data_IF_557350326850
#
_entry.id   IF_557350326850
#
_cell.length_a   1.000
_cell.length_b   1.000
_cell.length_c   1.000
_cell.angle_alpha   90.00
_cell.angle_beta   90.00
_cell.angle_gamma   90.00
#
_symmetry.space_group_name_H-M   'P 1'
#
loop_
_entity.id
_entity.type
_entity.pdbx_description
1 polymer ?
#
# COMPACT_ATOMS: atom_id res chain seq x y z
N UNK A 1 10.16 -14.30 -9.29
CA UNK A 1 11.42 -15.00 -8.23
C UNK A 1 10.61 -14.45 -7.01
N UNK A 2 10.98 -15.11 -5.92
CA UNK A 2 10.21 -14.99 -4.49
C UNK A 2 11.35 -14.27 -3.55
N UNK A 3 11.34 -13.36 -3.62
CA UNK A 3 11.72 -12.58 -2.28
C UNK A 3 11.84 -12.70 -1.21
N UNK A 4 12.83 -12.60 -0.14
CA UNK A 4 12.39 -12.61 1.01
C UNK A 4 11.68 -11.42 1.80
N UNK A 5 11.15 -11.24 3.21
CA UNK A 5 10.99 -9.81 3.44
C UNK A 5 11.73 -9.24 4.04
N UNK A 6 12.73 -9.66 4.44
CA UNK A 6 14.57 -8.94 4.50
C UNK A 6 14.86 -8.43 3.50
N UNK A 7 14.73 -9.32 2.45
CA UNK A 7 15.61 -8.28 1.22
C UNK A 7 14.53 -7.58 0.71
N UNK A 8 13.21 -7.35 0.42
CA UNK A 8 12.87 -6.76 0.56
C UNK A 8 12.88 -5.01 1.34
N UNK A 9 12.54 -5.47 2.83
CA UNK A 9 13.03 -4.49 3.69
C UNK A 9 14.52 -3.44 3.21
N UNK A 10 15.46 -4.34 3.19
CA UNK A 10 17.03 -3.68 2.81
C UNK A 10 16.82 -3.07 1.67
N UNK A 11 16.00 -3.65 0.83
CA UNK A 11 16.08 -2.81 -0.38
C UNK A 11 15.21 -1.49 -0.20
N UNK A 12 13.47 -1.80 -0.11
CA UNK A 12 13.26 -0.27 0.44
C UNK A 12 13.68 0.55 1.02
N UNK A 13 14.73 0.37 1.81
CA UNK A 13 15.60 0.94 2.87
C UNK A 13 16.53 2.25 2.51
N UNK A 14 17.08 1.91 0.86
CA UNK A 14 18.25 2.32 0.64
C UNK A 14 17.14 3.46 -0.54
N UNK A 15 15.99 3.63 -0.33
CA UNK A 15 15.04 4.10 -1.56
C UNK A 15 15.00 5.83 -0.55
N UNK A 16 14.95 5.49 0.94
CA UNK A 16 14.71 6.34 1.88
C UNK A 16 15.39 7.74 2.17
N UNK A 17 16.84 7.95 1.74
CA UNK A 17 17.24 8.91 1.31
C UNK A 17 16.71 10.39 0.05
N UNK A 18 16.38 9.58 -0.75
CA UNK A 18 15.19 10.39 -1.98
C UNK A 18 14.08 10.95 -1.32
N UNK A 19 13.88 12.36 -1.90
CA UNK A 19 12.27 12.21 -1.60
C UNK A 19 11.29 11.71 -1.97
N UNK A 20 10.45 11.88 -1.22
CA UNK A 20 9.01 11.09 -2.10
C UNK A 20 8.25 12.43 -2.06
N UNK A 21 7.94 12.40 -3.13
CA UNK A 21 7.32 13.67 -4.48
C UNK A 21 7.14 12.82 -5.81
N UNK A 22 5.00 13.35 -5.73
CA UNK A 22 4.72 13.07 -6.59
C UNK A 22 4.59 13.68 -7.99
N UNK A 23 4.87 15.05 -7.71
CA UNK A 23 4.66 16.32 -8.83
C UNK A 23 4.10 16.31 -9.48
N UNK A 24 3.02 15.12 -9.42
CA UNK A 24 1.79 14.96 -10.90
C UNK A 24 0.90 13.98 -10.38
N UNK A 25 -0.39 13.84 -10.23
CA UNK A 25 -1.12 12.23 -10.42
C UNK A 25 -1.07 11.79 -10.87
N UNK A 26 -0.99 10.57 -10.96
CA UNK A 26 -0.57 9.00 -11.47
C UNK A 26 -1.19 8.94 -12.67
N UNK A 27 -0.56 8.35 -13.85
CA UNK A 27 -1.69 8.79 -15.04
C UNK A 27 -0.87 7.22 -16.02
N UNK A 28 -1.55 7.06 -17.20
CA UNK A 28 -1.39 5.78 -18.19
C UNK A 28 0.04 5.87 -18.55
N UNK A 29 0.75 6.98 -19.07
CA UNK A 29 1.88 7.48 -19.97
C UNK A 29 2.60 6.89 -18.84
N UNK A 30 2.71 7.75 -17.92
CA UNK A 30 4.37 7.55 -17.42
C UNK A 30 4.31 6.05 -16.21
N UNK A 31 3.06 5.56 -16.35
CA UNK A 31 2.75 4.16 -15.83
C UNK A 31 3.28 3.16 -16.74
N UNK A 32 2.86 3.38 -18.44
CA UNK A 32 3.69 2.65 -19.40
C UNK A 32 5.06 2.74 -19.33
N UNK A 33 5.89 4.09 -19.19
CA UNK A 33 7.03 4.04 -19.08
C UNK A 33 7.76 3.32 -17.69
N UNK A 34 7.74 3.73 -16.99
CA UNK A 34 8.59 2.80 -15.93
C UNK A 34 7.38 1.53 -15.29
N UNK A 35 7.19 0.80 -15.91
CA UNK A 35 6.60 -0.92 -15.91
C UNK A 35 7.79 -1.73 -15.73
N UNK A 36 8.91 -1.69 -15.69
CA UNK A 36 10.21 -2.01 -15.42
C UNK A 36 10.65 -1.92 -13.87
N UNK A 37 9.50 -1.11 -12.85
CA UNK A 37 9.50 -1.14 -11.36
C UNK A 37 8.96 -2.71 -10.92
N UNK A 38 8.27 -3.51 -11.69
CA UNK A 38 7.24 -4.43 -10.96
C UNK A 38 8.35 -5.53 -10.99
N UNK A 39 9.41 -6.00 -12.20
CA UNK A 39 10.21 -6.47 -12.26
C UNK A 39 11.19 -6.57 -11.60
N UNK A 40 12.05 -5.10 -11.72
CA UNK A 40 13.65 -5.32 -10.76
C UNK A 40 13.22 -4.88 -9.25
N UNK A 41 13.66 -5.49 -8.50
CA UNK A 41 13.56 -5.54 -6.92
C UNK A 41 15.11 -4.77 -6.31
N UNK A 42 15.95 -5.35 -7.16
CA UNK A 42 17.13 -4.48 -6.32
C UNK A 42 17.13 -3.24 -6.49
N UNK A 43 17.52 -1.92 -5.46
CA UNK A 43 17.06 -0.51 -6.05
C UNK A 43 18.14 -0.15 -6.93
N UNK A 44 19.25 -0.57 -6.76
CA UNK A 44 20.75 -0.05 -7.33
C UNK A 44 20.27 -0.14 -8.80
N UNK A 45 19.67 -1.50 -8.98
CA UNK A 45 19.48 -2.27 -10.54
C UNK A 45 18.17 -0.87 -11.03
N UNK A 46 17.32 -0.38 -10.18
CA UNK A 46 16.14 0.61 -10.62
C UNK A 46 17.35 1.88 -10.63
N UNK A 47 17.73 2.37 -9.96
CA UNK A 47 18.54 3.30 -10.60
C UNK A 47 19.10 3.09 -11.67
N UNK A 48 19.90 2.04 -11.90
CA UNK A 48 20.50 2.09 -13.22
C UNK A 48 19.71 2.11 -14.46
N UNK A 49 18.30 1.81 -14.56
CA UNK A 49 17.72 1.28 -15.38
C UNK A 49 16.94 2.86 -15.54
N UNK A 50 16.37 3.44 -14.77
CA UNK A 50 16.15 4.74 -14.76
C UNK A 50 16.72 5.69 -15.60
N UNK A 51 18.26 5.80 -14.92
CA UNK A 51 19.25 6.23 -15.88
C UNK A 51 19.45 5.93 -17.33
N UNK A 52 19.25 4.87 -17.16
CA UNK A 52 19.60 4.07 -18.75
C UNK A 52 18.55 4.83 -20.04
N UNK A 53 17.79 4.61 -19.38
CA UNK A 53 16.35 4.76 -20.36
C UNK A 53 15.60 6.44 -20.20
N UNK A 54 16.22 7.21 -19.21
CA UNK A 54 15.92 8.83 -19.42
C UNK A 54 16.76 9.61 -19.32
N UNK A 55 18.28 9.63 -18.98
CA UNK A 55 19.11 10.66 -18.33
C UNK A 55 18.89 11.49 -19.50
N UNK A 56 18.55 11.14 -20.85
CA UNK A 56 18.75 12.58 -21.47
C UNK A 56 17.45 13.20 -22.05
N UNK A 57 16.24 12.82 -21.31
CA UNK A 57 15.16 13.30 -21.19
C UNK A 57 15.11 14.37 -20.68
N UNK A 58 14.14 15.51 -20.89
CA UNK A 58 14.19 17.30 -20.25
C UNK A 58 13.29 17.36 -19.02
N UNK A 59 12.55 16.16 -18.84
CA UNK A 59 11.35 15.82 -17.79
C UNK A 59 12.51 14.57 -16.46
N UNK A 60 13.61 14.01 -16.49
CA UNK A 60 14.08 13.16 -15.85
C UNK A 60 13.92 13.42 -14.69
N UNK A 61 13.72 14.16 -13.84
CA UNK A 61 13.14 14.57 -12.87
C UNK A 61 12.24 13.65 -12.32
N UNK A 62 11.43 14.60 -13.34
CA UNK A 62 9.95 14.09 -13.09
C UNK A 62 9.52 12.18 -13.17
N UNK A 63 10.28 11.53 -14.06
CA UNK A 63 10.18 10.06 -14.30
C UNK A 63 11.22 9.24 -13.04
N UNK A 64 12.06 10.02 -13.05
CA UNK A 64 12.46 9.29 -11.44
C UNK A 64 12.33 9.17 -10.60
N UNK A 65 11.46 10.31 -10.05
CA UNK A 65 10.64 10.46 -9.02
C UNK A 65 9.40 9.93 -8.88
N UNK A 66 8.57 9.64 -10.12
CA UNK A 66 8.21 8.97 -10.41
C UNK A 66 8.19 7.32 -10.28
N UNK A 67 8.98 6.86 -11.14
CA UNK A 67 9.64 5.21 -10.85
C UNK A 67 9.45 4.68 -9.01
N UNK A 68 10.46 5.39 -8.94
CA UNK A 68 10.82 5.45 -7.42
C UNK A 68 9.67 4.97 -6.22
N UNK A 69 8.60 6.32 -6.52
CA UNK A 69 7.40 6.07 -5.41
C UNK A 69 6.61 4.98 -6.19
N UNK A 70 6.50 4.50 -7.11
CA UNK A 70 5.73 3.32 -8.00
C UNK A 70 6.31 2.16 -7.49
N UNK A 71 8.14 1.88 -7.70
CA UNK A 71 8.59 1.12 -6.94
C UNK A 71 8.25 0.44 -5.63
N UNK A 72 8.54 1.73 -4.81
CA UNK A 72 8.16 1.71 -3.50
C UNK A 72 6.99 1.54 -3.14
N UNK A 73 5.80 1.86 -3.48
CA UNK A 73 4.79 1.54 -2.75
C UNK A 73 4.16 0.17 -3.64
N UNK A 74 5.06 -0.28 -4.71
CA UNK A 74 4.70 -1.65 -5.53
C UNK A 74 5.32 -3.09 -4.58
N UNK A 75 6.72 -2.70 -3.79
CA UNK A 75 7.21 -3.89 -3.21
C UNK A 75 7.02 -3.77 -1.96
N UNK A 76 6.74 -2.59 -1.03
CA UNK A 76 6.01 -2.12 0.17
C UNK A 76 4.55 -3.49 0.10
N UNK A 77 3.90 -2.66 -1.07
CA UNK A 77 1.95 -3.91 -1.07
C UNK A 77 2.75 -5.34 -0.88
N UNK A 78 3.82 -5.42 -1.60
CA UNK A 78 3.88 -6.82 -2.10
C UNK A 78 4.74 -7.83 -0.77
N UNK A 79 5.39 -6.87 -0.03
CA UNK A 79 6.22 -7.30 1.26
C UNK A 79 4.86 -7.67 2.17
N UNK A 80 3.20 -7.07 2.26
CA UNK A 80 2.38 -6.81 3.29
C UNK A 80 1.41 -8.29 2.45
N UNK A 81 1.48 -8.29 1.68
CA UNK A 81 0.73 -9.09 1.09
C UNK A 81 1.59 -10.11 1.04
N UNK A 82 2.74 -10.47 1.37
CA UNK A 82 3.41 -12.18 1.64
C UNK A 82 3.34 -12.00 2.92
N UNK A 83 3.25 -11.26 4.04
CA UNK A 83 2.86 -10.99 5.84
C UNK A 83 1.65 -11.62 5.56
N UNK A 84 0.51 -11.13 4.83
CA UNK A 84 -0.84 -12.09 5.39
C UNK A 84 -1.01 -13.42 4.54
N UNK A 85 -0.26 -13.61 3.44
CA UNK A 85 -0.56 -14.98 2.56
C UNK A 85 0.36 -16.06 3.76
N UNK A 86 1.40 -15.57 4.75
CA UNK A 86 2.17 -16.74 5.37
C UNK A 86 1.13 -17.12 6.04
N UNK A 87 0.15 -16.46 7.16
CA UNK A 87 -0.71 -17.09 8.00
C UNK A 87 -1.82 -18.26 7.44
N UNK A 88 -1.40 -19.39 8.54
CA UNK A 88 -2.63 -20.64 7.76
C UNK A 88 -3.75 -20.40 7.49
N UNK A 89 -4.77 -19.72 8.09
CA UNK A 89 -5.81 -19.56 7.55
C UNK A 89 -6.39 -18.30 6.79
N UNK A 90 -4.98 -17.82 5.34
CA UNK A 90 -5.47 -17.19 4.41
C UNK A 90 -4.82 -17.86 3.66
N UNK A 91 -5.93 -17.27 2.41
CA UNK A 91 -5.82 -17.91 1.05
C UNK A 91 -5.35 -16.99 0.43
N UNK A 92 -4.08 -17.14 -0.57
CA UNK A 92 -3.59 -16.03 -1.53
C UNK A 92 -4.47 -16.08 -3.04
N UNK A 93 -4.67 -15.24 -3.60
CA UNK A 93 -5.77 -15.10 -4.50
C UNK A 93 -5.37 -16.27 -5.50
N UNK A 94 -6.84 -16.90 -6.16
CA UNK A 94 -5.96 -18.03 -7.28
C UNK A 94 -5.75 -17.70 -8.32
N UNK A 95 -5.83 -16.08 -9.05
CA UNK A 95 -5.24 -15.61 -9.98
C UNK A 95 -4.41 -14.37 -9.73
N UNK A 96 -3.42 -14.22 -10.08
CA UNK A 96 -2.34 -12.96 -9.87
C UNK A 96 -2.78 -11.92 -10.96
N UNK A 97 -3.76 -12.07 -11.81
CA UNK A 97 -4.61 -10.90 -12.38
C UNK A 97 -5.75 -10.46 -11.68
N UNK A 98 -6.45 -11.13 -11.28
CA UNK A 98 -7.35 -10.64 -10.26
C UNK A 98 -7.28 -9.57 -9.65
N UNK A 99 -6.83 -8.36 -10.01
CA UNK A 99 -6.60 -7.14 -9.43
C UNK A 99 -7.06 -6.41 -8.09
N UNK A 100 -7.98 -7.26 -7.93
CA UNK A 100 -8.93 -7.04 -6.78
C UNK A 100 -9.77 -7.56 -5.55
N UNK A 101 -8.33 -8.80 -5.64
CA UNK A 101 -8.33 -9.64 -4.40
C UNK A 101 -6.62 -9.99 -4.72
N UNK A 102 -6.19 -9.61 -3.20
CA UNK A 102 -4.60 -9.81 -2.90
C UNK A 102 -4.84 -11.41 -1.98
N UNK A 103 -5.96 -11.87 -0.99
CA UNK A 103 -5.98 -12.81 -0.07
C UNK A 103 -7.50 -12.87 0.18
N UNK A 104 -7.23 -13.93 0.61
CA UNK A 104 -9.01 -14.32 1.66
C UNK A 104 -8.86 -14.70 2.99
N UNK A 105 -9.58 -14.16 3.81
CA UNK A 105 -9.16 -14.80 5.06
C UNK A 105 -10.68 -15.38 5.59
N UNK A 106 -10.65 -16.74 6.13
CA UNK A 106 -11.86 -17.46 6.50
C UNK A 106 -13.67 -17.02 5.66
N UNK A 107 -12.87 -16.91 4.31
CA UNK A 107 -14.11 -17.04 3.11
C UNK A 107 -14.60 -15.58 2.84
N UNK A 108 -14.16 -14.25 3.55
CA UNK A 108 -13.62 -12.92 3.01
C UNK A 108 -12.60 -12.76 2.10
N UNK A 109 -12.98 -12.11 0.75
CA UNK A 109 -11.59 -11.56 -0.13
C UNK A 109 -11.56 -10.11 0.04
N UNK A 110 -10.14 -9.79 0.07
CA UNK A 110 -9.76 -8.44 0.53
C UNK A 110 -8.36 -8.45 -0.20
N UNK A 111 -8.75 -6.77 -1.13
CA UNK A 111 -7.37 -6.20 -1.38
C UNK A 111 -6.62 -5.23 -0.13
N UNK A 112 -5.89 -5.00 0.31
CA UNK A 112 -4.95 -4.49 1.18
C UNK A 112 -4.72 -3.39 0.71
N UNK A 113 -4.70 -2.21 1.37
CA UNK A 113 -4.56 -0.86 1.17
C UNK A 113 -3.19 -0.13 2.30
N UNK A 114 -1.82 -0.37 2.24
CA UNK A 114 -1.10 0.59 3.20
C UNK A 114 -0.84 2.29 2.14
N UNK A 115 -1.54 3.01 3.10
CA UNK A 115 -1.51 4.60 2.74
C UNK A 115 -1.10 5.12 4.19
N UNK A 116 -0.32 6.05 4.25
CA UNK A 116 -0.18 7.17 4.88
C UNK A 116 -1.49 7.82 5.40
N UNK A 117 -1.28 8.46 6.87
CA UNK A 117 -2.55 8.80 7.75
C UNK A 117 -2.58 10.19 6.76
N UNK A 118 -3.71 10.05 6.41
CA UNK A 118 -3.78 11.62 4.89
C UNK A 118 -3.93 12.99 5.84
N UNK A 119 -2.99 13.12 5.31
CA UNK A 119 -2.84 15.16 5.36
C UNK A 119 -4.51 16.20 5.26
N UNK A 120 -4.81 15.67 4.62
CA UNK A 120 -5.98 16.27 4.42
C UNK A 120 -7.78 15.71 4.80
N UNK A 121 -7.47 14.36 5.94
CA UNK A 121 -8.03 14.16 6.83
C UNK A 121 -8.68 15.21 8.16
N UNK A 122 -9.40 15.59 8.32
CA UNK A 122 -9.89 16.58 10.16
C UNK A 122 -9.54 16.37 11.01
N UNK A 123 -8.93 15.51 11.20
CA UNK A 123 -9.66 14.52 12.45
C UNK A 123 -7.65 14.20 12.95
N UNK A 124 -7.61 14.75 14.34
CA UNK A 124 -6.35 14.45 14.76
C UNK A 124 -6.23 12.74 14.78
N UNK A 125 -4.61 11.89 15.02
CA UNK A 125 -4.78 10.44 14.60
C UNK A 125 -5.69 10.08 16.10
N UNK A 126 -5.81 10.62 17.38
CA UNK A 126 -6.12 9.82 18.09
C UNK A 126 -8.24 10.08 18.04
N UNK A 127 -8.31 10.70 17.78
CA UNK A 127 -9.80 10.73 17.15
C UNK A 127 -10.12 10.40 15.92
N UNK A 128 -9.06 10.31 14.89
CA UNK A 128 -9.21 9.01 13.89
C UNK A 128 -9.43 7.83 14.28
N UNK A 129 -8.49 7.89 15.22
CA UNK A 129 -8.81 6.00 15.93
C UNK A 129 -10.13 5.61 16.58
N UNK A 130 -10.69 6.60 17.49
CA UNK A 130 -11.95 6.33 17.50
C UNK A 130 -13.20 6.79 16.76
N UNK A 131 -12.87 7.02 16.06
CA UNK A 131 -13.83 7.21 14.70
C UNK A 131 -13.03 6.18 13.11
N UNK A 132 -12.66 5.57 13.82
CA UNK A 132 -12.08 4.61 12.63
C UNK A 132 -13.01 4.68 11.12
N UNK A 133 -14.71 4.28 11.06
CA UNK A 133 -15.36 4.21 10.38
C UNK A 133 -15.28 5.44 9.46
N UNK A 134 -15.05 6.33 10.18
CA UNK A 134 -16.13 7.76 9.05
C UNK A 134 -14.25 7.99 8.30
N UNK A 135 -13.03 7.28 8.84
CA UNK A 135 -11.41 7.35 8.27
C UNK A 135 -11.53 6.60 6.72
N UNK A 136 -12.44 5.71 7.30
CA UNK A 136 -12.69 4.58 6.09
C UNK A 136 -13.65 5.16 4.86
N UNK A 137 -15.00 5.46 5.34
CA UNK A 137 -15.51 6.10 4.39
C UNK A 137 -14.65 7.17 3.58
N UNK A 138 -13.86 7.91 4.28
CA UNK A 138 -13.22 9.32 3.66
C UNK A 138 -12.19 8.42 2.82
N UNK A 139 -11.46 6.96 2.62
CA UNK A 139 -10.66 6.80 1.90
C UNK A 139 -11.58 5.77 0.86
N UNK A 140 -12.30 5.61 0.99
CA UNK A 140 -13.15 5.02 -0.38
C UNK A 140 -13.49 6.66 -1.36
N UNK A 141 -14.35 7.56 -0.56
CA UNK A 141 -14.54 8.94 -1.21
C UNK A 141 -13.31 9.36 -1.72
N UNK A 142 -12.39 9.29 -1.08
CA UNK A 142 -10.91 9.91 -2.23
C UNK A 142 -10.39 9.21 -2.47
N UNK A 143 -10.27 8.42 -3.05
CA UNK A 143 -9.48 7.00 -3.99
C UNK A 143 -9.37 7.76 -5.28
N UNK A 144 -8.25 7.39 -6.46
CA UNK A 144 -8.21 7.41 -7.63
C UNK A 144 -9.18 7.11 -7.94
N UNK A 145 -9.58 8.11 -9.18
CA UNK A 145 -11.43 8.01 -9.71
C UNK A 145 -11.14 6.91 -10.91
N UNK A 146 -10.17 6.77 -11.67
CA UNK A 146 -9.43 6.49 -13.08
C UNK A 146 -9.82 4.67 -12.34
N UNK A 147 -9.11 3.77 -14.02
CA UNK A 147 -9.15 2.15 -13.58
C UNK A 147 -9.37 1.47 -12.27
N UNK A 148 -8.58 2.26 -10.78
CA UNK A 148 -7.88 2.02 -9.73
C UNK A 148 -9.30 2.26 -8.88
N UNK A 149 -10.41 2.67 -9.42
CA UNK A 149 -11.39 3.30 -8.22
C UNK A 149 -12.01 2.02 -8.23
N UNK A 150 -12.59 0.83 -7.09
CA UNK A 150 -13.22 -0.25 -7.04
C UNK A 150 -13.83 -0.06 -5.44
N UNK A 151 -15.36 -0.20 -5.07
CA UNK A 151 -15.51 -0.43 -4.12
C UNK A 151 -16.08 -2.34 -3.42
N UNK A 152 -14.93 -2.45 -3.45
CA UNK A 152 -13.97 -3.69 -2.44
C UNK A 152 -14.03 -3.97 -1.53
N UNK A 153 -14.29 -5.05 -1.08
CA UNK A 153 -13.44 -5.01 0.76
C UNK A 153 -11.96 -5.21 0.62
N UNK A 154 -11.79 -4.33 1.85
CA UNK A 154 -9.79 -3.34 1.99
C UNK A 154 -9.97 -3.59 3.30
N UNK A 155 -8.41 -3.86 3.31
CA UNK A 155 -8.04 -4.02 4.60
C UNK A 155 -7.07 -3.03 4.35
N UNK A 156 -7.31 -1.87 5.39
CA UNK A 156 -6.51 -0.29 5.14
C UNK A 156 -4.83 -0.83 6.16
N UNK A 157 -3.87 -0.23 5.97
CA UNK A 157 -3.33 -0.46 6.83
C UNK A 157 -2.87 0.58 6.83
N UNK A 158 -2.69 1.93 7.86
CA UNK A 158 -2.71 3.21 8.68
C UNK A 158 -1.40 3.75 8.84
N UNK A 159 -0.68 4.04 8.32
CA UNK A 159 0.80 4.60 8.62
C UNK A 159 0.87 6.01 9.50
N UNK A 160 1.37 5.80 10.47
CA UNK A 160 1.69 7.32 11.10
C UNK A 160 2.88 7.06 12.59
N UNK A 161 3.72 8.59 11.71
CA UNK A 161 4.55 9.05 12.61
C UNK A 161 4.74 10.34 12.83
N UNK A 162 5.03 10.93 13.68
CA UNK A 162 5.03 11.81 14.73
C UNK A 162 6.16 13.12 14.09
N UNK A 163 6.74 12.91 13.34
CA UNK A 163 8.01 13.54 12.83
C UNK A 163 7.24 13.97 11.04
N UNK A 164 5.84 13.65 10.80
CA UNK A 164 5.50 13.51 9.57
C UNK A 164 6.35 12.95 8.40
N UNK A 165 7.11 12.03 8.29
CA UNK A 165 7.42 11.03 7.39
C UNK A 165 7.04 9.76 7.50
N UNK A 166 5.04 9.52 7.75
CA UNK A 166 4.70 8.40 7.41
C UNK A 166 5.10 7.86 6.15
N UNK A 167 5.63 8.03 5.20
CA UNK A 167 5.71 7.37 4.21
C UNK A 167 7.13 6.26 4.21
N UNK A 168 7.94 6.53 5.37
CA UNK A 168 9.13 5.91 5.14
C UNK A 168 8.87 4.81 5.85
N UNK A 169 7.66 4.70 6.66
CA UNK A 169 7.40 3.35 7.44
C UNK A 169 6.50 1.97 6.52
N UNK A 170 6.37 2.14 5.82
CA UNK A 170 6.42 1.55 3.95
C UNK A 170 7.51 0.46 4.00
N UNK A 171 8.62 1.24 4.28
CA UNK A 171 10.04 0.47 4.48
C UNK A 171 10.24 -0.48 5.52
N UNK A 172 9.33 -0.57 6.74
CA UNK A 172 9.73 -0.64 7.92
C UNK A 172 8.90 -2.47 7.88
N UNK A 173 9.18 -3.08 6.98
CA UNK A 173 8.48 -4.39 6.55
C UNK A 173 8.26 -5.32 8.60
N UNK A 174 9.54 -5.55 9.00
CA UNK A 174 9.72 -6.76 9.76
C UNK A 174 8.87 -5.88 11.28
N UNK A 175 8.84 -4.61 11.27
CA UNK A 175 7.47 -3.66 12.23
C UNK A 175 5.95 -3.77 11.75
N UNK A 176 6.08 -3.76 10.42
CA UNK A 176 4.72 -4.16 9.94
C UNK A 176 4.18 -5.71 9.98
N UNK A 177 4.85 -6.43 9.89
CA UNK A 177 4.86 -7.49 10.44
C UNK A 177 4.29 -8.32 11.63
N UNK A 178 5.03 -7.70 13.06
CA UNK A 178 4.54 -7.40 14.53
C UNK A 178 3.22 -7.02 14.56
N UNK A 179 2.75 -5.95 13.92
CA UNK A 179 1.30 -5.41 13.83
C UNK A 179 0.72 -5.75 13.14
N UNK A 180 0.60 -6.63 12.10
CA UNK A 180 -0.16 -7.72 11.28
C UNK A 180 -0.12 -8.59 12.19
N UNK A 181 0.54 -9.38 12.76
CA UNK A 181 0.54 -10.66 13.51
C UNK A 181 -0.33 -10.17 14.49
N UNK A 182 -0.19 -9.05 15.20
CA UNK A 182 -1.22 -8.68 16.51
C UNK A 182 -2.60 -8.76 16.00
N UNK A 183 -2.83 -8.26 14.80
CA UNK A 183 -4.44 -7.97 14.35
C UNK A 183 -4.56 -9.69 14.19
N UNK A 184 -3.92 -10.24 13.11
CA UNK A 184 -4.42 -11.71 13.08
C UNK A 184 -5.01 -12.49 14.54
N UNK A 185 -4.15 -12.42 15.05
CA UNK A 185 -4.61 -12.78 16.54
C UNK A 185 -6.10 -13.25 17.05
N UNK A 186 -6.22 -11.87 16.72
CA UNK A 186 -7.65 -11.08 17.23
C UNK A 186 -8.80 -11.06 16.01
N UNK A 187 -8.56 -11.78 14.86
CA UNK A 187 -9.30 -11.56 13.65
C UNK A 187 -10.06 -12.21 13.53
N UNK A 188 -11.49 -11.51 13.43
CA UNK A 188 -13.01 -12.11 13.17
C UNK A 188 -13.63 -11.49 12.16
N UNK A 189 -14.24 -12.27 10.99
CA UNK A 189 -14.57 -11.39 10.08
C UNK A 189 -15.95 -10.74 10.94
N UNK A 190 -16.74 -11.13 12.07
CA UNK A 190 -17.84 -10.62 12.38
C UNK A 190 -17.85 -9.30 12.62
N UNK A 191 -16.68 -8.65 13.29
CA UNK A 191 -16.21 -7.07 13.83
C UNK A 191 -15.65 -6.68 12.70
N UNK A 192 -15.55 -7.43 11.64
CA UNK A 192 -15.20 -5.93 9.87
C UNK A 192 -16.28 -5.08 10.15
N UNK A 193 -16.01 -4.18 9.71
CA UNK A 193 -17.31 -2.50 9.33
C UNK A 193 -17.46 -2.80 8.54
N UNK A 194 -19.04 -2.76 8.25
CA UNK A 194 -19.90 -2.75 7.01
C UNK A 194 -20.27 -1.49 6.59
N UNK A 195 -20.36 -1.39 5.44
CA UNK A 195 -20.43 0.18 4.59
C UNK A 195 -21.36 -0.24 3.25
N UNK A 196 -22.54 0.69 3.16
CA UNK A 196 -23.53 0.72 2.14
C UNK A 196 -23.27 1.75 1.15
N UNK A 197 -21.72 1.48 0.46
CA UNK A 197 -21.58 2.91 -0.58
C UNK A 197 -22.30 2.52 -1.96
N UNK A 198 -22.56 1.73 -2.04
CA UNK A 198 -23.61 1.51 -3.62
C UNK A 198 -25.01 1.22 -2.85
N UNK A 199 -26.33 1.64 -3.80
CA UNK A 199 -26.87 1.04 -3.80
C UNK A 199 -27.31 -0.49 -3.77
N UNK A 200 -27.38 -1.64 -3.24
CA UNK A 200 -27.62 -2.94 -2.81
C UNK A 200 -26.23 -3.68 -2.55
N UNK A 201 -25.20 -3.01 -2.03
CA UNK A 201 -23.76 -3.50 -2.15
C UNK A 201 -23.13 -3.17 -0.59
N UNK A 202 -23.03 -4.28 0.32
CA UNK A 202 -22.42 -4.07 1.48
C UNK A 202 -21.00 -4.29 1.29
N UNK A 203 -19.98 -3.49 1.23
CA UNK A 203 -18.84 -4.15 1.71
C UNK A 203 -18.17 -4.45 3.30
N UNK A 204 -17.57 -4.88 3.60
CA UNK A 204 -16.70 -4.87 4.86
C UNK A 204 -15.04 -4.20 4.54
N UNK A 205 -14.96 -3.83 5.58
CA UNK A 205 -13.50 -3.14 5.63
C UNK A 205 -12.96 -3.00 6.92
N UNK A 206 -11.67 -2.74 7.69
CA UNK A 206 -11.27 -2.08 8.83
C UNK A 206 -9.93 -1.76 8.48
N UNK A 207 -9.55 -1.20 9.67
CA UNK A 207 -7.98 -0.22 9.46
C UNK A 207 -6.81 -0.97 10.45
N UNK A 208 -6.08 -1.39 10.25
CA UNK A 208 -4.75 -1.93 10.91
C UNK A 208 -3.97 -0.55 11.39
N UNK A 209 -3.93 -0.40 12.89
CA UNK A 209 -3.18 1.19 12.64
C UNK A 209 -1.90 0.59 12.80
N UNK A 210 -1.17 1.60 12.44
CA UNK A 210 0.58 1.23 12.59
C UNK A 210 0.93 2.20 12.86
N UNK A 211 0.63 2.86 14.41
CA UNK A 211 1.76 4.34 14.80
C UNK A 211 2.26 4.06 15.15
N UNK A 212 3.83 4.65 15.33
CA UNK A 212 4.59 4.90 15.39
C UNK A 212 4.81 5.74 16.81
N UNK A 213 4.74 5.86 18.15
CA UNK A 213 5.32 6.81 19.00
C UNK A 213 6.44 7.38 19.05
#
# INVERSE_FOLDING_TARGET
MYYSLTQIENELKKRLPYPYIWGRKQNDSFDKQTNFIYSIQQFDTLLTEIKKNFEKYSNYDDIFNYALNRWYNFWSANAVEQIFCSFPNVKPAHNSKDRLIDFSIEGASFDHKTSVFPKKYNLPIDEAIKQTPELIKWFYKNQSQQQRKHLKNRLFIVLYSPDGEHWKLKAEISWLKKIIDHYMIGFNPNYLMKFSLEKNKTIISDIIWAVKK
#
